data_IF_291212417607
#
_entry.id   IF_291212417607
#
_cell.length_a   1.000
_cell.length_b   1.000
_cell.length_c   1.000
_cell.angle_alpha   90.00
_cell.angle_beta   90.00
_cell.angle_gamma   90.00
#
_symmetry.space_group_name_H-M   'P 1'
#
loop_
_entity.id
_entity.type
_entity.pdbx_description
1 polymer ?
#
# COMPACT_ATOMS: atom_id res chain seq x y z
N UNK A 1 -6.09 14.02 1.72
CA UNK A 1 -7.50 15.32 1.75
C UNK A 1 -6.73 15.70 0.17
N UNK A 2 -6.12 16.70 0.43
CA UNK A 2 -5.66 17.70 -0.83
C UNK A 2 -4.73 17.40 -1.83
N UNK A 3 -4.61 16.03 -1.50
CA UNK A 3 -3.76 15.54 -3.21
C UNK A 3 -4.33 14.80 -4.13
N UNK A 4 -5.06 13.61 -3.00
CA UNK A 4 -6.11 13.04 -3.87
C UNK A 4 -6.51 13.22 -5.36
N UNK A 5 -7.37 14.85 -5.47
CA UNK A 5 -8.07 15.09 -6.18
C UNK A 5 -7.42 15.17 -7.82
N UNK A 6 -5.58 15.89 -7.49
CA UNK A 6 -4.88 16.15 -8.57
C UNK A 6 -3.98 14.70 -9.28
N UNK A 7 -3.57 13.87 -7.69
CA UNK A 7 -3.44 12.51 -8.07
C UNK A 7 -4.22 11.56 -8.80
N UNK A 8 -6.01 11.51 -8.84
CA UNK A 8 -6.44 10.51 -9.50
C UNK A 8 -6.90 11.11 -10.81
N UNK A 9 -7.07 12.69 -11.00
CA UNK A 9 -6.94 13.15 -12.25
C UNK A 9 -6.07 12.76 -13.46
N UNK A 10 -4.52 13.47 -13.03
CA UNK A 10 -3.54 12.69 -13.37
C UNK A 10 -2.63 11.46 -14.09
N UNK A 11 -4.10 10.46 -12.89
CA UNK A 11 -3.67 9.42 -13.81
C UNK A 11 -4.70 8.38 -14.02
N UNK A 12 -5.81 9.60 -14.73
CA UNK A 12 -6.94 9.33 -15.62
C UNK A 12 -8.13 9.01 -15.07
N UNK A 13 -8.38 8.46 -13.71
CA UNK A 13 -9.24 8.29 -13.02
C UNK A 13 -10.23 9.23 -13.32
N UNK A 14 -10.49 10.46 -12.61
CA UNK A 14 -11.60 11.40 -13.63
C UNK A 14 -11.45 12.05 -14.24
N UNK A 15 -12.38 12.46 -14.97
CA UNK A 15 -12.76 13.78 -15.78
C UNK A 15 -12.32 14.71 -15.69
N UNK A 16 -12.25 15.67 -16.70
CA UNK A 16 -11.52 16.70 -16.27
C UNK A 16 -12.53 18.24 -16.27
N UNK A 17 -13.86 17.97 -16.30
CA UNK A 17 -15.09 18.80 -15.75
C UNK A 17 -15.05 18.65 -14.30
N UNK A 18 -14.60 17.49 -14.14
CA UNK A 18 -14.70 16.74 -12.39
C UNK A 18 -13.66 17.57 -11.22
N UNK A 19 -12.32 17.44 -11.98
CA UNK A 19 -11.16 18.29 -11.51
C UNK A 19 -11.25 19.52 -11.88
N UNK A 20 -11.53 20.21 -12.59
CA UNK A 20 -11.63 21.33 -12.96
C UNK A 20 -13.08 21.91 -11.71
N UNK A 21 -14.31 21.43 -11.23
CA UNK A 21 -15.09 21.51 -11.16
C UNK A 21 -14.59 21.91 -9.37
N UNK A 22 -13.59 20.80 -9.39
CA UNK A 22 -13.17 20.86 -7.81
C UNK A 22 -12.02 22.18 -7.16
N UNK A 23 -10.99 21.80 -8.39
CA UNK A 23 -10.36 23.37 -8.47
C UNK A 23 -10.81 25.05 -8.53
N UNK A 24 -12.11 24.78 -9.00
CA UNK A 24 -12.85 26.10 -8.86
C UNK A 24 -13.40 26.41 -6.95
N UNK A 25 -13.34 25.57 -6.61
CA UNK A 25 -13.93 25.42 -5.06
C UNK A 25 -12.49 26.02 -4.10
N UNK A 26 -11.31 26.42 -5.06
CA UNK A 26 -10.50 26.51 -3.94
C UNK A 26 -10.05 27.98 -3.67
N UNK A 27 -10.38 27.92 -2.82
CA UNK A 27 -10.03 29.57 -2.08
C UNK A 27 -8.80 30.10 -1.12
N UNK A 28 -7.97 29.07 -1.37
CA UNK A 28 -6.52 29.10 -0.97
C UNK A 28 -5.72 28.51 -1.22
N UNK A 29 -4.69 29.00 -1.93
CA UNK A 29 -3.02 28.33 -1.88
C UNK A 29 -1.87 27.91 -1.23
N UNK A 30 -1.31 26.91 -0.98
CA UNK A 30 -0.32 26.65 -0.34
C UNK A 30 0.55 27.58 -0.67
N UNK A 31 1.41 28.88 -0.09
CA UNK A 31 2.21 29.64 0.03
C UNK A 31 3.91 29.26 -0.57
N UNK A 32 3.91 29.77 -1.51
CA UNK A 32 5.08 29.08 -1.94
C UNK A 32 5.62 28.15 -3.02
N UNK A 33 4.15 27.30 -2.92
CA UNK A 33 3.84 26.08 -4.50
C UNK A 33 3.99 26.66 -5.45
N UNK A 34 4.58 26.45 -6.02
CA UNK A 34 4.56 26.72 -7.54
C UNK A 34 3.55 25.52 -8.48
N UNK A 35 3.29 24.64 -7.66
CA UNK A 35 2.16 23.53 -8.60
C UNK A 35 0.95 23.53 -8.12
N UNK A 36 0.47 25.24 -7.45
CA UNK A 36 -0.95 25.49 -7.39
C UNK A 36 -1.89 24.47 -6.66
N UNK A 37 -1.23 23.89 -5.73
CA UNK A 37 -1.60 23.52 -4.77
C UNK A 37 -2.91 23.49 -3.97
N UNK A 38 -4.35 23.48 -3.68
CA UNK A 38 -5.28 23.83 -3.25
C UNK A 38 -5.43 23.37 -1.58
N UNK A 39 -5.77 24.14 -1.19
CA UNK A 39 -5.78 24.01 0.73
C UNK A 39 -7.72 23.46 0.62
N UNK A 40 -8.02 22.53 0.93
CA UNK A 40 -9.93 21.75 0.93
C UNK A 40 -10.17 21.73 2.32
N UNK A 41 -8.76 21.50 3.07
CA UNK A 41 -8.96 21.16 4.68
C UNK A 41 -10.50 22.11 5.20
N UNK A 42 -10.57 23.41 4.44
CA UNK A 42 -11.65 24.35 5.13
C UNK A 42 -13.10 23.94 5.57
N UNK A 43 -13.14 22.66 4.03
CA UNK A 43 -14.64 22.20 3.79
C UNK A 43 -15.08 21.17 4.50
N UNK A 44 -14.28 20.41 5.29
CA UNK A 44 -14.13 18.75 5.61
C UNK A 44 -13.98 19.05 6.74
N UNK A 45 -14.21 17.69 7.45
CA UNK A 45 -13.39 17.38 8.69
C UNK A 45 -13.13 15.68 8.82
N UNK A 46 -11.92 15.00 9.32
CA UNK A 46 -12.08 13.87 9.90
C UNK A 46 -12.89 13.26 11.17
N UNK A 47 -13.62 12.44 11.11
CA UNK A 47 -14.47 11.74 12.29
C UNK A 47 -13.91 11.19 13.32
N UNK A 48 -14.72 10.91 14.35
CA UNK A 48 -13.59 9.92 15.26
C UNK A 48 -13.31 8.26 14.51
N UNK A 49 -13.64 7.26 13.25
CA UNK A 49 -13.47 6.79 12.88
C UNK A 49 -12.42 6.75 11.62
N UNK A 50 -11.94 7.86 11.24
CA UNK A 50 -10.66 8.59 10.54
C UNK A 50 -11.96 8.80 9.28
N UNK A 51 -13.31 9.05 9.16
CA UNK A 51 -13.83 9.37 7.51
C UNK A 51 -13.48 10.94 7.26
N UNK A 52 -13.21 11.09 6.09
CA UNK A 52 -13.59 12.20 5.71
C UNK A 52 -14.82 13.05 5.26
N UNK A 53 -15.75 13.76 6.30
CA UNK A 53 -17.05 14.07 5.88
C UNK A 53 -17.07 15.54 5.63
N UNK A 54 -18.08 15.60 4.61
CA UNK A 54 -18.60 17.36 4.35
C UNK A 54 -18.80 18.31 5.89
N UNK A 55 -18.73 19.63 5.87
CA UNK A 55 -19.04 20.57 7.06
C UNK A 55 -20.21 20.93 6.16
N UNK A 56 -21.04 21.33 6.84
CA UNK A 56 -22.28 22.02 6.90
C UNK A 56 -21.52 23.68 6.65
N UNK A 57 -22.42 24.15 5.23
CA UNK A 57 -22.36 25.73 5.09
C UNK A 57 -23.94 26.57 4.71
N UNK A 58 -23.94 27.33 5.29
CA UNK A 58 -25.35 27.98 5.25
C UNK A 58 -24.92 28.68 3.62
N UNK A 59 -23.94 28.83 2.88
CA UNK A 59 -23.92 29.46 1.92
C UNK A 59 -23.80 27.97 0.42
N UNK A 60 -24.65 28.04 -0.44
CA UNK A 60 -24.82 26.94 -1.53
C UNK A 60 -24.03 26.81 -2.58
N UNK A 61 -22.47 27.57 -2.83
CA UNK A 61 -21.75 27.41 -3.48
C UNK A 61 -20.53 26.76 -2.58
N UNK A 62 -20.37 27.20 -1.45
CA UNK A 62 -19.30 26.63 -0.70
C UNK A 62 -20.11 24.90 0.43
N UNK A 63 -21.30 24.90 -0.04
CA UNK A 63 -21.81 23.26 0.54
C UNK A 63 -21.41 22.72 -0.59
N UNK A 64 -21.51 22.96 -2.11
CA UNK A 64 -21.94 22.42 -2.94
C UNK A 64 -20.07 22.00 -3.29
N UNK A 65 -19.35 22.85 -2.85
CA UNK A 65 -17.90 22.67 -2.60
C UNK A 65 -17.35 21.89 -1.48
N UNK A 66 -18.23 21.58 -0.67
CA UNK A 66 -17.96 20.63 0.44
C UNK A 66 -18.28 19.37 -0.01
N UNK A 67 -19.10 18.97 -0.33
CA UNK A 67 -20.02 17.32 -0.84
C UNK A 67 -18.78 16.98 -2.12
N UNK A 68 -18.95 18.04 -3.05
CA UNK A 68 -17.68 17.60 -3.91
C UNK A 68 -16.51 16.93 -3.44
N UNK A 69 -15.33 17.87 -2.88
CA UNK A 69 -14.40 17.56 -2.02
C UNK A 69 -14.54 16.39 -1.36
N UNK A 70 -15.60 15.62 -0.15
CA UNK A 70 -15.81 14.98 0.46
C UNK A 70 -15.98 13.89 -0.39
N UNK A 71 -16.70 14.06 -2.03
CA UNK A 71 -16.58 12.98 -2.86
C UNK A 71 -15.37 12.27 -3.72
N UNK A 72 -14.58 13.45 -3.97
CA UNK A 72 -13.58 13.24 -4.77
C UNK A 72 -12.28 12.94 -4.11
N UNK A 73 -12.34 13.58 -3.12
CA UNK A 73 -10.66 13.40 -2.10
C UNK A 73 -11.16 12.13 -1.51
N UNK A 74 -12.40 11.30 -1.26
CA UNK A 74 -12.37 10.37 -0.26
C UNK A 74 -13.73 9.44 -0.83
N UNK A 75 -15.07 9.52 -0.68
CA UNK A 75 -15.89 8.61 -1.12
C UNK A 75 -15.51 7.63 -2.46
N UNK A 76 -15.35 8.47 -3.45
CA UNK A 76 -14.72 7.75 -4.85
C UNK A 76 -13.22 6.56 -5.03
N UNK A 77 -12.52 7.09 -3.48
CA UNK A 77 -11.56 6.51 -3.50
C UNK A 77 -11.79 5.30 -2.63
N UNK A 78 -12.14 5.43 -1.29
CA UNK A 78 -12.55 4.56 0.02
C UNK A 78 -14.14 3.79 -0.70
N UNK A 79 -14.99 4.36 -0.75
CA UNK A 79 -16.42 3.51 -0.97
C UNK A 79 -16.71 3.29 -1.97
N UNK A 80 -16.55 4.14 -3.36
CA UNK A 80 -17.12 4.06 -4.70
C UNK A 80 -16.17 3.20 -5.09
N UNK A 81 -15.70 1.94 -5.16
CA UNK A 81 -14.53 1.48 -5.66
C UNK A 81 -14.97 1.01 -7.09
N UNK A 82 -14.52 1.72 -8.33
CA UNK A 82 -13.96 0.80 -9.30
C UNK A 82 -12.72 1.16 -9.79
N UNK A 83 -12.18 0.85 -8.44
CA UNK A 83 -10.36 0.62 -8.28
C UNK A 83 -10.36 0.42 -6.98
N UNK A 84 -8.46 -0.12 -6.53
CA UNK A 84 -8.53 -0.63 -5.58
C UNK A 84 -7.56 0.39 -5.06
N UNK A 85 -8.02 0.55 -3.28
CA UNK A 85 -7.37 2.22 -3.22
C UNK A 85 -5.89 2.11 -2.70
N UNK A 86 -5.17 0.65 -2.37
CA UNK A 86 -4.20 0.04 -2.04
C UNK A 86 -3.17 0.25 -3.61
N UNK A 87 -3.71 -0.26 -4.77
CA UNK A 87 -2.93 0.13 -5.97
C UNK A 87 -4.11 0.30 -7.10
N UNK A 88 -3.57 1.49 -7.80
CA UNK A 88 -4.97 1.97 -8.83
C UNK A 88 -4.37 0.92 -9.70
N UNK A 89 -3.06 0.46 -10.15
CA UNK A 89 -3.68 -0.29 -11.20
C UNK A 89 -3.65 -1.78 -10.78
N UNK A 90 -3.85 -2.02 -9.86
CA UNK A 90 -4.27 -3.83 -9.18
C UNK A 90 -5.86 -4.02 -9.91
N UNK A 91 -5.45 -5.46 -10.79
CA UNK A 91 -6.95 -5.53 -10.89
C UNK A 91 -7.83 -6.53 -9.94
N UNK A 92 -7.86 -6.29 -8.65
CA UNK A 92 -8.20 -7.20 -7.63
C UNK A 92 -9.57 -7.09 -7.61
N UNK A 93 -10.38 -6.58 -8.63
CA UNK A 93 -11.91 -6.91 -8.71
C UNK A 93 -11.93 -8.08 -9.78
N UNK A 94 -11.35 -8.69 -10.41
CA UNK A 94 -11.86 -9.98 -11.18
C UNK A 94 -11.76 -10.95 -10.13
N UNK A 95 -11.11 -10.65 -9.06
CA UNK A 95 -11.14 -11.63 -8.04
C UNK A 95 -12.44 -12.57 -7.52
N UNK A 96 -13.29 -13.73 -7.98
CA UNK A 96 -14.17 -14.31 -7.86
C UNK A 96 -14.47 -14.83 -6.28
N UNK A 97 -13.52 -14.74 -5.41
CA UNK A 97 -13.75 -15.17 -4.08
C UNK A 97 -13.35 -13.82 -3.41
N UNK A 98 -14.27 -13.77 -2.19
CA UNK A 98 -14.20 -12.32 -1.23
C UNK A 98 -13.30 -12.55 -0.16
N UNK A 99 -12.28 -12.00 -1.19
CA UNK A 99 -11.37 -11.55 -0.10
C UNK A 99 -10.70 -10.43 0.08
N UNK A 100 -9.68 -10.00 1.34
CA UNK A 100 -9.23 -8.39 0.91
C UNK A 100 -8.48 -7.71 -0.18
N UNK A 101 -9.54 -6.57 -0.62
CA UNK A 101 -9.29 -6.14 -1.39
C UNK A 101 -10.11 -6.30 -2.64
N UNK A 102 -10.74 -7.45 -2.67
CA UNK A 102 -11.89 -7.77 -4.03
C UNK A 102 -12.81 -7.28 -3.96
N UNK A 103 -13.40 -7.06 -5.42
CA UNK A 103 -15.11 -6.29 -5.70
C UNK A 103 -15.23 -7.28 -5.07
N UNK A 104 -15.78 -8.93 -4.54
CA UNK A 104 -16.79 -9.59 -4.04
C UNK A 104 -16.86 -9.58 -2.68
N UNK A 105 -15.64 -8.95 -1.95
CA UNK A 105 -15.35 -8.37 -0.43
C UNK A 105 -16.60 -7.05 -0.25
N UNK A 106 -16.13 -6.26 -1.64
CA UNK A 106 -17.08 -5.17 -1.68
C UNK A 106 -18.73 -5.22 -1.72
N UNK A 107 -18.50 -5.95 -2.65
CA UNK A 107 -20.07 -6.47 -2.58
C UNK A 107 -21.29 -6.60 -1.67
N UNK A 108 -20.15 -7.42 0.06
CA UNK A 108 -20.89 -7.91 0.57
C UNK A 108 -20.92 -6.84 1.91
N UNK A 109 -20.57 -5.89 1.52
CA UNK A 109 -20.73 -4.75 2.33
C UNK A 109 -21.42 -3.51 1.76
N UNK A 110 -22.52 -4.17 0.60
CA UNK A 110 -23.47 -3.30 -0.64
C UNK A 110 -24.40 -2.49 -0.02
N UNK A 111 -24.15 -2.07 1.07
CA UNK A 111 -25.08 -0.59 2.10
C UNK A 111 -24.85 0.53 1.22
N UNK A 112 -23.35 1.11 1.15
CA UNK A 112 -22.65 2.70 1.08
C UNK A 112 -22.91 3.09 -0.54
N UNK A 113 -22.00 1.99 -1.47
CA UNK A 113 -21.82 1.85 -2.79
C UNK A 113 -22.97 2.60 -3.62
N UNK A 114 -24.24 2.05 -4.17
CA UNK A 114 -25.32 2.22 -4.22
C UNK A 114 -26.11 3.49 -4.01
N UNK A 115 -26.06 3.56 -2.22
CA UNK A 115 -26.16 4.95 -2.35
C UNK A 115 -25.72 6.05 -2.28
N UNK A 116 -24.07 5.83 -2.18
CA UNK A 116 -23.33 6.96 -2.51
C UNK A 116 -23.50 7.44 -4.35
N UNK A 117 -23.50 6.28 -5.07
CA UNK A 117 -23.71 6.10 -6.82
C UNK A 117 -25.03 7.39 -6.70
N UNK A 118 -26.36 6.99 -6.39
CA UNK A 118 -27.24 7.56 -6.23
C UNK A 118 -27.25 9.33 -5.54
N UNK A 119 -26.82 9.46 -4.29
CA UNK A 119 -26.29 10.42 -3.09
C UNK A 119 -25.36 11.56 -4.59
N UNK A 120 -24.64 11.15 -5.19
CA UNK A 120 -23.81 11.78 -6.49
C UNK A 120 -24.26 11.66 -8.15
N UNK A 121 -25.12 10.97 -8.15
CA UNK A 121 -25.90 10.96 -9.63
C UNK A 121 -24.85 10.83 -10.22
N UNK A 122 -23.87 9.49 -9.84
CA UNK A 122 -22.71 9.25 -10.89
C UNK A 122 -23.59 8.54 -11.61
N UNK A 123 -23.85 8.61 -12.81
CA UNK A 123 -24.19 7.32 -13.80
C UNK A 123 -23.70 6.57 -13.71
N UNK A 124 -24.15 5.67 -13.78
CA UNK A 124 -23.68 3.87 -14.48
C UNK A 124 -23.00 3.59 -15.49
N UNK A 125 -21.68 4.12 -15.56
CA UNK A 125 -20.70 4.50 -16.60
C UNK A 125 -19.71 2.87 -16.91
N UNK A 126 -20.88 2.09 -17.33
CA UNK A 126 -20.64 1.02 -17.82
C UNK A 126 -20.03 0.10 -16.37
N UNK A 127 -20.45 -1.19 -16.39
CA UNK A 127 -19.65 -2.55 -15.79
C UNK A 127 -18.51 -3.43 -17.02
N UNK A 128 -17.59 -2.47 -17.20
CA UNK A 128 -16.61 -2.77 -18.30
C UNK A 128 -16.09 -4.48 -17.84
N UNK A 129 -16.11 -4.82 -16.78
CA UNK A 129 -16.16 -6.27 -16.28
C UNK A 129 -17.20 -7.36 -16.89
N UNK A 130 -18.15 -7.00 -17.30
CA UNK A 130 -18.93 -7.86 -18.22
C UNK A 130 -18.20 -7.94 -20.21
N UNK A 131 -17.15 -6.72 -20.25
CA UNK A 131 -17.02 -6.79 -21.86
C UNK A 131 -15.85 -7.38 -21.89
N UNK A 132 -15.08 -7.38 -20.63
CA UNK A 132 -13.52 -7.85 -20.80
C UNK A 132 -13.08 -9.16 -20.78
N UNK A 133 -13.75 -10.07 -20.49
CA UNK A 133 -14.37 -11.51 -20.50
C UNK A 133 -13.71 -12.47 -21.77
N UNK A 134 -13.52 -11.73 -22.94
CA UNK A 134 -12.85 -12.37 -23.79
C UNK A 134 -10.95 -12.20 -23.78
N UNK A 135 -10.51 -10.34 -22.89
CA UNK A 135 -9.34 -10.25 -22.90
C UNK A 135 -8.54 -11.18 -22.71
N UNK A 136 -8.81 -11.44 -21.28
CA UNK A 136 -8.08 -12.66 -20.01
C UNK A 136 -7.36 -13.75 -21.00
N UNK A 137 -7.88 -14.13 -22.30
CA UNK A 137 -7.47 -15.09 -22.84
C UNK A 137 -6.03 -15.14 -24.02
N UNK A 138 -5.82 -13.75 -23.80
CA UNK A 138 -4.71 -12.99 -25.09
C UNK A 138 -3.94 -12.14 -24.32
N UNK A 139 -4.06 -12.15 -22.88
CA UNK A 139 -2.91 -11.20 -22.51
C UNK A 139 -1.57 -11.86 -22.51
N UNK A 140 -0.77 -11.37 -23.31
CA UNK A 140 0.70 -11.66 -23.37
C UNK A 140 1.42 -11.93 -21.59
N UNK A 141 1.91 -12.76 -21.56
CA UNK A 141 2.37 -12.99 -20.34
C UNK A 141 3.74 -11.79 -19.74
N UNK A 142 4.29 -11.01 -20.24
CA UNK A 142 5.00 -10.30 -20.47
C UNK A 142 4.67 -9.01 -19.26
N UNK A 143 3.39 -9.35 -18.61
CA UNK A 143 2.26 -8.28 -18.17
C UNK A 143 2.57 -7.20 -17.28
N UNK A 144 2.36 -5.93 -17.38
CA UNK A 144 2.04 -5.19 -16.43
C UNK A 144 1.13 -5.41 -15.11
N UNK A 145 0.32 -6.20 -15.38
CA UNK A 145 -0.90 -7.04 -14.25
C UNK A 145 0.49 -7.92 -13.54
N UNK A 146 0.81 -7.86 -12.82
CA UNK A 146 1.56 -8.37 -11.53
C UNK A 146 1.23 -10.19 -11.06
N UNK A 147 -0.25 -10.34 -11.29
CA UNK A 147 -0.40 -11.53 -10.17
C UNK A 147 -0.04 -13.05 -11.06
N UNK A 148 0.97 -13.23 -11.91
CA UNK A 148 1.69 -14.13 -12.58
C UNK A 148 2.31 -15.03 -11.05
N UNK A 149 1.46 -15.44 -9.94
CA UNK A 149 1.75 -15.93 -8.79
C UNK A 149 1.08 -15.52 -7.48
N UNK A 150 0.39 -14.92 -7.17
CA UNK A 150 -0.19 -14.21 -6.44
C UNK A 150 -1.56 -13.46 -6.61
N UNK A 151 -2.77 -13.77 -5.92
CA UNK A 151 -3.82 -13.54 -5.85
C UNK A 151 -4.16 -12.51 -5.00
N UNK A 152 -4.23 -11.02 -5.79
CA UNK A 152 -4.51 -9.83 -4.85
C UNK A 152 -3.30 -9.97 -3.53
N UNK A 153 -3.58 -9.67 -2.28
CA UNK A 153 -2.77 -9.36 -1.24
C UNK A 153 -2.67 -10.74 -0.37
N UNK A 154 -3.39 -12.06 -0.84
CA UNK A 154 -2.62 -13.44 -0.55
C UNK A 154 -3.92 -13.88 0.77
N UNK A 155 -4.77 -12.72 1.09
CA UNK A 155 -5.63 -12.70 2.15
C UNK A 155 -6.23 -14.60 2.54
N UNK A 156 -6.63 -14.93 1.96
CA UNK A 156 -7.14 -16.12 1.90
C UNK A 156 -5.97 -17.47 2.05
N UNK A 157 -4.94 -17.45 1.01
CA UNK A 157 -3.78 -18.59 1.60
C UNK A 157 -3.62 -18.37 3.03
N UNK A 158 -2.97 -17.31 3.29
CA UNK A 158 -3.10 -16.70 4.64
C UNK A 158 -3.60 -17.52 5.80
N UNK A 159 -4.47 -17.13 5.17
CA UNK A 159 -5.88 -17.46 6.59
C UNK A 159 -5.90 -19.28 6.40
N UNK A 160 -6.08 -19.58 5.30
CA UNK A 160 -5.41 -21.04 5.44
C UNK A 160 -4.66 -22.32 5.61
N UNK A 161 -3.19 -21.16 5.74
CA UNK A 161 -1.87 -21.72 6.18
C UNK A 161 -1.59 -21.61 7.64
N UNK A 162 -2.41 -19.88 8.52
CA UNK A 162 -1.80 -19.81 9.59
C UNK A 162 -2.72 -20.56 10.51
N UNK A 163 -4.04 -21.15 10.05
CA UNK A 163 -5.01 -21.84 10.77
C UNK A 163 -5.12 -23.43 10.48
N UNK A 164 -3.97 -23.61 9.48
CA UNK A 164 -3.71 -25.55 10.18
C UNK A 164 -2.79 -25.52 11.38
N UNK A 165 -3.51 -26.88 11.89
CA UNK A 165 -3.08 -27.09 13.12
C UNK A 165 -1.69 -27.42 13.84
N UNK A 166 -0.99 -27.59 12.67
CA UNK A 166 0.38 -28.26 13.01
C UNK A 166 1.08 -26.83 12.36
N UNK A 167 0.57 -26.04 11.78
CA UNK A 167 1.04 -24.52 11.85
C UNK A 167 1.14 -23.53 13.06
N UNK A 168 -0.44 -24.19 13.56
CA UNK A 168 -0.36 -23.23 14.96
C UNK A 168 0.33 -23.72 16.20
N UNK A 169 0.47 -25.08 16.38
CA UNK A 169 1.24 -25.80 17.02
C UNK A 169 3.18 -25.40 17.10
N UNK A 170 3.60 -25.56 15.85
CA UNK A 170 4.87 -24.89 15.46
C UNK A 170 5.29 -23.72 15.68
N UNK A 171 3.90 -22.29 15.72
CA UNK A 171 4.52 -21.44 16.12
C UNK A 171 3.94 -20.78 17.49
N UNK A 172 3.53 -22.15 17.87
CA UNK A 172 3.33 -22.11 19.80
C UNK A 172 2.12 -21.28 19.61
N UNK A 173 1.10 -21.43 18.91
CA UNK A 173 -0.46 -20.56 19.32
C UNK A 173 -1.41 -21.88 19.75
N UNK A 174 -1.63 -21.09 21.52
CA UNK A 174 -2.62 -22.06 22.28
C UNK A 174 -3.81 -22.57 21.34
N UNK A 175 -4.20 -23.81 21.84
CA UNK A 175 -5.45 -24.66 20.99
C UNK A 175 -6.75 -23.39 21.18
N UNK A 176 -6.81 -22.69 22.07
CA UNK A 176 -7.83 -22.12 22.59
C UNK A 176 -7.87 -20.42 22.02
N UNK A 177 -7.19 -20.39 21.47
CA UNK A 177 -7.23 -18.89 20.74
C UNK A 177 -7.90 -18.82 19.60
N UNK A 178 -8.61 -18.11 18.91
CA UNK A 178 -9.77 -18.33 17.71
C UNK A 178 -8.65 -18.30 16.64
N UNK A 179 -9.99 -18.66 15.47
CA UNK A 179 -9.39 -18.76 13.71
C UNK A 179 -7.86 -17.45 13.67
N UNK A 180 -7.18 -17.24 12.72
CA UNK A 180 -6.28 -16.30 12.27
C UNK A 180 -7.23 -15.54 11.81
N UNK A 181 -6.92 -14.23 11.79
CA UNK A 181 -7.97 -13.67 10.33
C UNK A 181 -7.17 -12.77 9.76
N UNK A 182 -6.76 -11.90 8.51
CA UNK A 182 -5.55 -11.24 8.23
C UNK A 182 -6.07 -9.52 8.71
N UNK A 183 -6.96 -9.49 8.82
CA UNK A 183 -7.35 -8.12 9.82
C UNK A 183 -8.38 -8.32 10.46
N UNK A 184 -9.33 -8.00 12.27
CA UNK A 184 -10.18 -8.08 12.76
C UNK A 184 -11.47 -7.55 12.62
N UNK A 185 -12.27 -8.41 12.00
CA UNK A 185 -13.25 -7.12 11.57
C UNK A 185 -14.07 -6.29 12.41
N UNK A 186 -14.05 -5.09 12.39
CA UNK A 186 -14.86 -3.69 12.92
C UNK A 186 -15.56 -4.06 14.25
N UNK A 187 -16.38 -5.02 13.97
CA UNK A 187 -17.50 -5.56 15.20
C UNK A 187 -16.42 -5.88 16.25
N UNK A 188 -15.37 -5.99 16.21
CA UNK A 188 -14.56 -6.70 17.36
C UNK A 188 -12.99 -5.49 17.87
N UNK A 189 -13.29 -4.37 16.90
CA UNK A 189 -11.67 -3.66 17.41
C UNK A 189 -12.45 -2.34 17.10
N UNK A 190 -13.11 -1.42 18.34
CA UNK A 190 -13.34 -0.27 17.72
C UNK A 190 -12.63 0.78 18.57
N UNK A 191 -11.36 0.97 17.33
CA UNK A 191 -10.64 1.99 17.94
C UNK A 191 -11.16 3.43 17.24
N UNK A 192 -10.95 4.23 17.81
CA UNK A 192 -11.24 6.15 17.94
C UNK A 192 -9.92 7.03 17.26
N UNK A 193 -9.75 7.41 16.73
CA UNK A 193 -8.57 8.19 15.83
C UNK A 193 -8.22 9.57 16.90
N UNK A 194 -7.14 9.10 18.06
CA UNK A 194 -6.46 10.09 18.46
C UNK A 194 -5.46 11.34 17.91
N UNK A 195 -4.78 10.96 16.71
CA UNK A 195 -4.49 12.35 16.26
C UNK A 195 -4.58 12.66 14.58
N UNK A 196 -4.68 13.35 14.55
CA UNK A 196 -5.13 13.88 12.58
C UNK A 196 -3.55 13.55 12.01
N UNK A 197 -2.78 14.13 11.87
CA UNK A 197 -1.19 13.99 12.11
C UNK A 197 -0.55 13.44 13.21
N UNK A 198 1.31 13.05 12.56
CA UNK A 198 1.90 13.06 13.56
C UNK A 198 2.92 13.94 13.73
N UNK A 199 3.06 15.19 13.42
CA UNK A 199 3.36 16.22 13.17
C UNK A 199 4.19 16.48 14.56
N UNK A 200 3.26 16.41 15.64
CA UNK A 200 3.95 16.49 17.10
C UNK A 200 4.64 15.01 17.20
N UNK A 201 4.67 14.46 16.90
CA UNK A 201 5.91 13.13 16.92
C UNK A 201 6.93 13.59 16.21
N UNK A 202 7.01 13.45 15.15
CA UNK A 202 8.09 14.51 14.20
C UNK A 202 8.56 15.53 15.07
N UNK A 203 8.15 16.20 15.24
CA UNK A 203 8.67 17.46 16.28
C UNK A 203 9.58 17.25 17.22
N UNK A 204 8.97 16.01 18.28
CA UNK A 204 9.81 15.65 19.56
C UNK A 204 11.07 14.57 18.95
N UNK A 205 10.89 14.26 17.54
CA UNK A 205 11.86 13.01 17.20
C UNK A 205 13.11 14.65 16.76
N UNK A 206 12.70 15.29 16.34
CA UNK A 206 13.68 16.40 16.37
C UNK A 206 14.26 17.05 17.36
N UNK A 207 13.63 17.84 18.12
CA UNK A 207 13.59 18.17 19.45
C UNK A 207 14.93 17.58 20.49
N UNK A 208 14.78 15.84 20.20
CA UNK A 208 15.23 15.26 21.35
C UNK A 208 16.63 15.14 20.62
N UNK A 209 17.32 15.44 20.03
CA UNK A 209 18.61 16.04 19.30
C UNK A 209 19.36 14.74 19.40
N UNK A 210 18.45 13.24 19.38
CA UNK A 210 19.16 11.97 18.99
C UNK A 210 19.43 11.86 17.39
N UNK A 211 20.77 10.87 17.52
CA UNK A 211 21.05 10.85 16.08
C UNK A 211 20.17 9.56 15.47
N UNK A 212 19.63 10.13 14.66
CA UNK A 212 18.11 9.76 14.19
C UNK A 212 18.20 9.20 12.69
N UNK A 213 17.98 8.23 11.94
CA UNK A 213 17.84 8.08 10.76
C UNK A 213 16.49 7.54 10.34
N UNK A 214 15.73 8.10 9.33
CA UNK A 214 14.38 7.89 8.94
C UNK A 214 13.97 8.16 7.42
N UNK A 215 13.46 6.87 7.22
CA UNK A 215 13.08 6.64 5.70
C UNK A 215 11.56 6.43 5.74
N UNK A 216 10.71 7.51 5.61
CA UNK A 216 9.41 7.24 4.40
C UNK A 216 9.57 6.93 3.24
N UNK A 217 8.69 6.30 2.73
CA UNK A 217 8.88 5.19 1.29
C UNK A 217 7.62 4.85 0.89
N UNK A 218 7.14 5.55 -0.45
CA UNK A 218 5.41 5.56 -0.88
C UNK A 218 5.68 4.95 -2.13
N UNK A 219 4.97 3.54 -2.20
CA UNK A 219 4.51 3.37 -3.55
C UNK A 219 4.10 4.79 -4.75
N UNK A 220 4.20 5.06 -5.46
CA UNK A 220 3.57 6.32 -6.06
C UNK A 220 2.12 6.37 -7.14
N UNK A 221 2.18 4.60 -6.72
CA UNK A 221 0.04 4.36 -7.23
C UNK A 221 -0.91 4.05 -5.90
N UNK A 222 0.09 4.21 -4.91
CA UNK A 222 -1.33 4.10 -3.43
C UNK A 222 -2.10 5.39 -3.43
N UNK A 223 -3.38 4.97 -3.20
CA UNK A 223 -4.07 6.39 -2.70
C UNK A 223 -4.83 6.30 -1.62
N UNK A 224 -4.66 5.06 -0.95
CA UNK A 224 -4.62 5.14 0.82
C UNK A 224 -3.88 5.85 1.85
N UNK A 225 -2.41 6.16 1.03
CA UNK A 225 -1.32 6.68 1.85
C UNK A 225 -0.24 7.58 0.93
N UNK A 226 -0.82 8.08 0.11
CA UNK A 226 -0.16 8.90 -1.40
C UNK A 226 1.23 9.48 -1.10
N UNK A 227 2.24 9.10 -2.09
CA UNK A 227 3.30 10.15 -1.67
C UNK A 227 3.57 10.89 -2.17
N UNK A 228 2.16 12.12 -2.52
CA UNK A 228 2.16 13.56 -2.11
C UNK A 228 1.56 13.76 -0.71
N UNK A 229 1.28 12.83 0.29
CA UNK A 229 1.00 13.42 1.86
C UNK A 229 2.09 13.15 2.45
N UNK A 230 3.23 12.47 1.91
CA UNK A 230 3.95 12.16 2.76
C UNK A 230 5.17 13.61 2.55
N UNK A 231 5.54 13.45 0.71
CA UNK A 231 5.97 14.55 0.40
C UNK A 231 5.62 15.96 1.18
N UNK A 232 4.54 15.97 1.29
CA UNK A 232 3.89 17.83 1.61
C UNK A 232 4.41 17.57 3.33
N UNK A 233 3.96 16.47 3.94
CA UNK A 233 4.08 16.49 5.38
C UNK A 233 5.59 16.63 5.66
N UNK A 234 6.46 16.25 5.47
CA UNK A 234 8.09 16.38 5.73
C UNK A 234 8.41 17.45 4.93
N UNK A 235 7.82 17.91 3.74
CA UNK A 235 8.49 19.38 3.75
C UNK A 235 8.00 20.48 4.04
N UNK A 236 6.74 19.93 4.52
CA UNK A 236 6.36 21.17 5.10
C UNK A 236 7.07 21.33 7.04
N UNK A 237 7.31 20.02 7.07
CA UNK A 237 8.04 19.91 8.53
C UNK A 237 9.60 20.60 8.34
N UNK A 238 10.28 20.36 7.25
CA UNK A 238 11.34 20.70 6.97
C UNK A 238 11.49 22.02 6.60
N UNK A 239 10.37 22.78 6.71
CA UNK A 239 10.36 24.78 6.39
C UNK A 239 10.04 24.64 7.78
N UNK A 240 8.95 24.33 8.13
CA UNK A 240 9.06 24.78 9.64
C UNK A 240 9.82 24.74 10.88
N UNK A 241 11.18 23.54 10.41
CA UNK A 241 12.01 23.57 11.66
C UNK A 241 13.49 23.85 11.21
N UNK A 242 13.35 24.79 9.81
CA UNK A 242 14.76 25.12 8.82
C UNK A 242 15.82 23.68 8.94
N UNK A 243 15.13 22.49 8.31
CA UNK A 243 15.98 21.73 8.36
C UNK A 243 16.84 21.90 6.41
N UNK A 244 17.80 21.20 6.54
CA UNK A 244 18.60 21.04 5.47
C UNK A 244 18.57 20.34 4.41
N UNK A 245 18.30 20.61 3.00
CA UNK A 245 17.77 20.16 2.30
C UNK A 245 19.17 19.11 1.46
N UNK A 246 20.12 18.15 1.79
CA UNK A 246 21.13 18.13 1.73
C UNK A 246 21.25 16.80 0.40
N UNK A 247 20.26 16.27 -0.06
CA UNK A 247 20.02 15.84 -1.16
C UNK A 247 18.32 16.30 -1.81
N UNK A 248 18.66 17.39 -2.86
CA UNK A 248 17.71 17.88 -3.91
C UNK A 248 16.85 16.58 -4.34
N UNK A 249 15.73 16.36 -4.69
CA UNK A 249 14.58 15.74 -5.21
C UNK A 249 15.84 14.60 -6.93
N UNK A 250 15.98 13.77 -6.57
CA UNK A 250 16.75 13.12 -7.39
C UNK A 250 16.42 11.33 -7.95
N UNK A 251 16.00 10.92 -9.33
CA UNK A 251 15.95 9.35 -9.23
C UNK A 251 16.60 8.74 -8.34
N UNK A 252 16.34 7.63 -7.73
CA UNK A 252 17.51 6.51 -7.56
C UNK A 252 17.15 5.08 -8.66
N UNK A 253 17.82 4.20 -8.42
CA UNK A 253 17.87 3.20 -10.09
C UNK A 253 17.97 2.04 -9.23
N UNK A 254 16.99 0.88 -9.79
CA UNK A 254 17.52 -0.52 -9.60
C UNK A 254 18.10 -1.45 -10.61
N UNK A 255 18.69 -2.07 -10.52
CA UNK A 255 19.81 -2.88 -11.45
C UNK A 255 19.04 -4.91 -10.82
N UNK A 256 18.64 -5.24 -11.96
CA UNK A 256 18.07 -6.79 -11.30
C UNK A 256 19.42 -7.55 -11.51
N UNK A 257 20.84 -7.25 -12.43
CA UNK A 257 22.24 -7.66 -12.74
C UNK A 257 23.10 -7.08 -13.49
N UNK A 258 23.98 -7.20 -13.08
CA UNK A 258 25.05 -6.28 -13.56
C UNK A 258 25.16 -6.33 -15.24
N UNK A 259 24.48 -7.20 -16.01
CA UNK A 259 24.84 -6.91 -17.33
C UNK A 259 23.35 -6.15 -17.97
N UNK A 260 21.87 -5.80 -17.21
CA UNK A 260 21.64 -5.16 -17.34
C UNK A 260 21.28 -3.72 -17.10
N UNK A 261 20.98 -3.05 -18.05
CA UNK A 261 20.89 -1.17 -17.64
C UNK A 261 20.08 -0.88 -16.62
N UNK A 262 20.83 -0.37 -15.57
CA UNK A 262 19.81 0.96 -14.28
C UNK A 262 18.51 0.92 -14.54
N UNK A 263 17.32 0.99 -14.38
CA UNK A 263 16.21 1.15 -14.53
C UNK A 263 16.31 2.72 -13.12
N UNK A 264 15.40 3.76 -13.78
CA UNK A 264 14.22 4.50 -12.68
C UNK A 264 13.47 3.54 -11.35
N UNK A 265 13.98 3.15 -10.45
CA UNK A 265 13.09 3.00 -8.76
C UNK A 265 12.28 3.83 -8.50
N UNK A 266 12.47 4.53 -8.28
CA UNK A 266 11.50 6.01 -7.70
C UNK A 266 12.77 7.72 -7.70
N UNK A 267 11.94 7.98 -6.74
CA UNK A 267 12.90 9.26 -6.64
C UNK A 267 12.98 9.07 -5.24
N UNK A 268 14.26 10.24 -4.57
CA UNK A 268 14.79 10.11 -3.38
C UNK A 268 15.10 11.75 -3.03
N UNK A 269 14.91 12.36 -1.88
CA UNK A 269 15.31 13.30 -0.94
C UNK A 269 15.03 13.48 0.35
N UNK A 270 16.74 14.20 0.50
CA UNK A 270 16.81 14.06 2.39
C UNK A 270 16.99 15.52 2.85
N UNK A 271 16.36 15.26 4.26
CA UNK A 271 16.63 16.99 5.04
C UNK A 271 17.62 16.23 6.01
N UNK A 272 18.60 17.25 6.53
CA UNK A 272 19.01 17.08 7.93
C UNK A 272 18.94 18.50 8.92
N UNK A 273 19.28 17.86 10.06
CA UNK A 273 18.92 18.82 11.50
C UNK A 273 19.42 18.48 12.24
N UNK A 274 20.59 18.97 12.96
CA UNK A 274 21.99 18.36 13.54
C UNK A 274 21.96 16.85 13.40
N UNK A 275 21.78 15.77 14.40
CA UNK A 275 22.32 14.34 14.11
C UNK A 275 21.27 13.53 13.29
N UNK A 276 20.24 14.29 12.91
CA UNK A 276 18.73 13.63 12.38
C UNK A 276 18.28 13.54 10.80
N UNK A 277 18.51 12.88 10.38
CA UNK A 277 18.12 12.79 8.87
C UNK A 277 17.21 12.20 8.30
N UNK A 278 15.98 12.82 7.67
CA UNK A 278 14.75 12.32 7.50
C UNK A 278 15.23 12.15 5.63
N UNK A 279 14.97 10.94 5.28
CA UNK A 279 14.83 10.32 3.40
C UNK A 279 13.39 10.38 3.41
N UNK A 280 12.90 11.07 2.46
CA UNK A 280 11.46 10.51 1.51
C UNK A 280 12.17 9.86 0.35
N UNK A 281 11.24 8.98 -0.28
CA UNK A 281 12.00 7.94 -1.15
C UNK A 281 10.21 7.36 -1.80
N UNK A 282 10.21 7.28 -3.47
CA UNK A 282 8.80 7.03 -3.91
C UNK A 282 9.70 5.35 -4.74
N UNK A 283 8.62 4.80 -5.00
CA UNK A 283 8.87 3.41 -5.33
C UNK A 283 7.73 3.21 -6.45
N UNK A 284 8.54 3.28 -7.51
CA UNK A 284 7.62 3.20 -8.93
C UNK A 284 7.23 2.41 -9.22
N UNK A 285 5.97 2.61 -9.26
CA UNK A 285 4.85 1.46 -10.05
C UNK A 285 4.51 0.63 -8.53
N UNK A 286 4.76 0.78 -7.57
CA UNK A 286 4.48 0.37 -6.21
C UNK A 286 3.06 0.36 -5.33
N UNK A 287 2.07 0.33 -5.25
CA UNK A 287 1.24 0.16 -4.37
C UNK A 287 1.36 0.60 -2.54
N UNK A 288 0.83 0.37 -1.89
CA UNK A 288 0.61 0.47 -0.85
C UNK A 288 1.25 -0.56 -0.45
N UNK A 289 1.30 -1.92 -0.81
CA UNK A 289 2.21 -3.22 -0.16
C UNK A 289 3.76 -3.05 -0.90
N UNK A 290 4.06 -1.63 -0.65
CA UNK A 290 6.12 -1.89 -1.51
C UNK A 290 6.20 -3.31 -1.81
N UNK A 291 6.80 -3.92 -0.68
CA UNK A 291 7.24 -4.87 -0.79
C UNK A 291 6.67 -6.40 -1.16
N UNK A 292 5.45 -6.35 -1.90
CA UNK A 292 5.01 -7.19 -2.71
C UNK A 292 5.06 -6.73 -4.17
N UNK A 293 4.53 -5.50 -4.52
CA UNK A 293 4.60 -4.65 -5.79
C UNK A 293 5.66 -4.70 -6.46
N UNK A 294 6.91 -4.44 -5.56
CA UNK A 294 8.49 -4.02 -5.98
C UNK A 294 9.17 -4.67 -5.04
N UNK A 295 9.29 -6.02 -5.34
CA UNK A 295 10.31 -7.12 -4.34
C UNK A 295 11.83 -6.54 -4.19
N UNK A 296 12.03 -6.94 -5.59
CA UNK A 296 13.53 -6.50 -5.94
C UNK A 296 14.22 -4.92 -5.29
N UNK A 297 12.94 -3.95 -6.14
CA UNK A 297 13.67 -1.91 -5.80
C UNK A 297 13.29 -2.16 -4.02
N UNK A 298 12.39 -2.68 -3.31
CA UNK A 298 12.08 -3.10 -2.01
C UNK A 298 13.75 -3.37 -1.40
N UNK A 299 13.74 -4.97 -1.60
CA UNK A 299 14.90 -5.27 -1.14
C UNK A 299 16.19 -4.17 -1.03
N UNK A 300 16.37 -3.83 -2.49
CA UNK A 300 17.66 -2.82 -2.45
C UNK A 300 17.49 -1.39 -1.89
N UNK A 301 16.24 -1.10 -1.30
CA UNK A 301 15.79 0.58 -0.47
C UNK A 301 16.30 0.15 0.76
N UNK A 302 15.75 -1.19 1.57
CA UNK A 302 16.17 -1.74 2.78
C UNK A 302 17.64 -1.89 2.92
N UNK A 303 18.13 -2.66 2.50
CA UNK A 303 19.62 -2.73 2.05
C UNK A 303 20.51 -1.23 2.25
N UNK A 304 20.25 -0.54 1.31
CA UNK A 304 20.92 1.12 1.04
C UNK A 304 20.46 1.70 2.44
N UNK A 305 18.73 1.89 3.05
CA UNK A 305 18.62 2.46 4.51
C UNK A 305 19.59 1.72 5.05
N UNK A 306 20.08 0.37 5.16
CA UNK A 306 20.37 -0.37 6.49
C UNK A 306 22.26 0.46 6.74
N UNK A 307 23.02 0.13 5.41
CA UNK A 307 23.58 0.78 5.06
C UNK A 307 24.73 2.16 4.92
N UNK A 308 23.18 2.96 5.01
CA UNK A 308 23.77 4.50 5.05
C UNK A 308 24.22 4.71 3.85
N UNK A 309 24.00 4.04 2.42
CA UNK A 309 23.98 4.77 1.37
C UNK A 309 22.97 5.89 0.92
N UNK A 310 23.54 7.03 0.83
CA UNK A 310 22.31 8.17 0.77
C UNK A 310 21.63 7.98 -1.12
N UNK A 311 22.32 7.47 -1.73
CA UNK A 311 21.90 7.47 -3.04
C UNK A 311 20.67 6.57 -3.71
N UNK A 312 20.60 5.24 -2.71
CA UNK A 312 20.32 4.34 -2.99
C UNK A 312 20.09 3.31 -4.64
N UNK A 313 21.37 3.29 -4.94
CA UNK A 313 21.62 3.19 -5.84
C UNK A 313 22.83 1.61 -6.41
N UNK A 314 22.90 1.18 -5.12
CA UNK A 314 23.90 0.04 -4.83
C UNK A 314 23.30 -0.70 -4.71
N UNK A 315 23.46 -1.60 -6.04
CA UNK A 315 22.85 -2.83 -6.19
C UNK A 315 22.97 -3.90 -4.87
N UNK A 316 21.55 -5.16 -4.99
CA UNK A 316 21.51 -5.76 -3.97
C UNK A 316 23.33 -7.11 -4.00
N UNK A 317 23.46 -7.29 -3.28
CA UNK A 317 25.13 -8.09 -3.07
C UNK A 317 24.57 -9.42 -2.68
N UNK A 318 23.53 -9.60 -2.00
CA UNK A 318 23.42 -10.86 -2.00
C UNK A 318 22.75 -12.00 -2.87
N UNK A 319 22.96 -13.38 -2.61
CA UNK A 319 22.79 -14.02 -4.00
C UNK A 319 21.14 -14.28 -3.96
N UNK A 320 20.45 -14.33 -5.01
CA UNK A 320 18.90 -14.68 -4.88
C UNK A 320 18.35 -15.39 -5.75
N UNK A 321 19.61 -16.24 -6.26
CA UNK A 321 18.95 -17.80 -6.47
C UNK A 321 18.20 -18.23 -5.49
N UNK A 322 17.03 -19.29 -6.65
CA UNK A 322 16.49 -19.65 -5.38
C UNK A 322 16.76 -21.15 -5.16
N UNK A 323 17.05 -21.27 -3.48
CA UNK A 323 17.62 -22.57 -3.02
C UNK A 323 16.56 -23.48 -3.36
N UNK A 324 17.00 -24.86 -3.73
CA UNK A 324 15.98 -26.02 -3.74
C UNK A 324 15.01 -26.25 -2.52
N UNK A 325 14.05 -26.68 -2.60
CA UNK A 325 13.42 -27.00 -1.34
C UNK A 325 14.16 -28.20 -0.37
N UNK A 326 13.85 -28.49 0.71
CA UNK A 326 14.49 -29.26 1.61
C UNK A 326 13.69 -30.22 1.27
N UNK A 327 14.51 -31.51 1.52
CA UNK A 327 13.81 -33.18 1.36
C UNK A 327 12.44 -33.08 2.28
N UNK A 328 12.74 -32.66 3.51
CA UNK A 328 11.34 -32.60 4.19
C UNK A 328 10.30 -31.78 3.95
N UNK A 329 10.06 -30.90 2.94
CA UNK A 329 9.59 -30.17 1.91
C UNK A 329 8.64 -30.47 0.66
N UNK A 330 9.67 -31.61 0.30
CA UNK A 330 9.25 -32.25 -1.05
C UNK A 330 8.18 -33.14 -0.95
N UNK A 331 7.32 -32.51 -1.20
CA UNK A 331 5.81 -33.89 -1.02
C UNK A 331 6.25 -35.35 -1.84
N UNK A 332 5.70 -35.97 -1.19
CA UNK A 332 6.04 -37.44 -1.78
C UNK A 332 5.58 -37.65 -2.89
N UNK A 333 5.98 -37.65 -4.14
CA UNK A 333 5.87 -37.72 -5.22
C UNK A 333 6.57 -36.43 -6.67
N UNK A 334 6.59 -35.32 -6.19
CA UNK A 334 7.39 -34.58 -6.93
C UNK A 334 8.78 -34.43 -6.68
N UNK A 335 9.10 -35.65 -7.54
CA UNK A 335 10.48 -35.36 -8.17
C UNK A 335 10.90 -33.90 -8.63
N UNK A 336 11.87 -33.88 -8.72
CA UNK A 336 12.75 -32.32 -9.19
C UNK A 336 11.87 -31.17 -10.70
N UNK A 337 10.80 -31.18 -10.16
CA UNK A 337 9.94 -30.30 -11.26
C UNK A 337 10.77 -29.15 -12.34
N UNK A 338 10.87 -30.06 -13.51
CA UNK A 338 11.66 -28.80 -14.15
C UNK A 338 10.88 -28.16 -14.33
N UNK A 339 11.25 -26.71 -14.63
CA UNK A 339 9.96 -25.52 -15.00
C UNK A 339 8.95 -25.82 -15.84
N UNK A 340 7.83 -25.62 -15.09
CA UNK A 340 6.30 -25.55 -16.23
C UNK A 340 6.83 -25.63 -17.86
N UNK A 341 6.95 -26.86 -18.69
CA UNK A 341 6.44 -26.65 -20.11
C UNK A 341 5.37 -25.66 -20.32
N UNK A 342 5.75 -24.91 -21.72
CA UNK A 342 4.80 -24.31 -22.17
C UNK A 342 3.44 -25.09 -22.61
N UNK A 343 2.46 -25.08 -21.56
CA UNK A 343 0.90 -25.65 -22.24
C UNK A 343 0.45 -26.72 -21.87
N UNK A 344 -0.11 -27.24 -21.24
CA UNK A 344 -1.15 -27.86 -21.66
C UNK A 344 -2.66 -27.96 -20.26
N UNK A 345 -3.84 -28.42 -20.61
CA UNK A 345 -4.54 -28.47 -20.01
C UNK A 345 -5.30 -29.34 -18.81
N UNK A 346 -5.95 -28.87 -18.04
CA UNK A 346 -6.37 -29.40 -16.31
C UNK A 346 -7.45 -30.99 -17.00
N UNK A 347 -7.11 -31.84 -16.13
CA UNK A 347 -8.10 -32.86 -15.87
C UNK A 347 -8.08 -32.97 -14.34
N UNK A 348 -9.72 -32.88 -13.96
CA UNK A 348 -10.56 -32.90 -13.12
C UNK A 348 -10.25 -34.53 -12.24
N UNK A 349 -10.06 -34.05 -10.64
CA UNK A 349 -9.98 -35.74 -9.88
C UNK A 349 -10.07 -35.30 -8.52
N UNK A 350 -11.21 -36.05 -7.88
CA UNK A 350 -11.83 -35.76 -6.45
C UNK A 350 -10.73 -36.61 -5.70
N UNK A 351 -10.21 -36.69 -3.96
CA UNK A 351 -9.79 -37.84 -3.79
C UNK A 351 -9.51 -37.34 -2.06
N UNK A 352 -9.82 -37.66 -1.07
CA UNK A 352 -10.29 -37.92 0.16
C UNK A 352 -8.79 -37.64 1.63
N UNK A 353 -9.87 -37.53 2.79
CA UNK A 353 -9.20 -37.15 4.14
C UNK A 353 -8.32 -38.19 4.26
N UNK A 354 -7.30 -37.72 5.09
CA UNK A 354 -6.50 -38.29 6.26
C UNK A 354 -5.40 -37.68 7.50
N UNK A 355 -6.05 -37.62 8.71
CA UNK A 355 -5.50 -37.09 9.61
C UNK A 355 -4.21 -37.64 10.96
N UNK A 356 -3.13 -37.21 11.33
CA UNK A 356 -2.17 -37.46 11.30
C UNK A 356 -0.88 -38.12 12.53
N UNK A 357 0.06 -38.76 12.68
CA UNK A 357 0.74 -38.91 13.83
C UNK A 357 1.36 -37.45 14.31
N UNK A 358 1.18 -37.44 15.66
CA UNK A 358 1.82 -36.52 16.62
C UNK A 358 3.44 -36.58 17.18
N UNK A 359 4.14 -36.10 17.43
CA UNK A 359 5.35 -36.76 17.77
C UNK A 359 6.09 -34.94 18.82
N UNK A 360 6.20 -35.38 19.83
CA UNK A 360 6.90 -34.18 20.53
C UNK A 360 8.52 -33.96 20.68
N UNK A 361 8.79 -33.32 20.16
CA UNK A 361 10.44 -33.03 21.28
C UNK A 361 10.58 -32.06 21.58
N UNK A 362 11.56 -31.58 22.20
CA UNK A 362 12.26 -29.92 22.92
C UNK A 362 13.71 -29.83 22.72
N UNK A 363 13.68 -28.41 23.04
CA UNK A 363 15.11 -27.47 23.12
C UNK A 363 15.71 -26.89 22.22
N UNK A 364 16.81 -25.98 22.30
CA UNK A 364 17.26 -24.77 22.81
C UNK A 364 17.21 -24.11 22.68
N UNK A 365 17.69 -22.42 23.02
CA UNK A 365 17.79 -21.35 23.07
C UNK A 365 19.10 -20.89 22.31
N UNK A 366 19.19 -19.34 21.31
CA UNK A 366 20.22 -19.37 21.24
C UNK A 366 19.80 -17.72 21.25
N UNK A 367 21.23 -17.19 21.54
CA UNK A 367 21.39 -15.58 22.47
C UNK A 367 21.36 -14.75 21.00
N UNK A 368 21.52 -13.25 22.00
CA UNK A 368 21.00 -11.91 21.54
C UNK A 368 22.60 -11.64 20.52
N UNK A 369 22.12 -10.13 19.57
CA UNK A 369 23.01 -9.59 19.68
C UNK A 369 22.89 -8.11 19.95
N UNK A 370 23.86 -7.32 20.01
CA UNK A 370 23.42 -5.82 20.17
C UNK A 370 22.28 -4.97 19.25
N UNK A 371 21.95 -3.74 19.64
CA UNK A 371 21.18 -3.32 18.65
C UNK A 371 21.92 -1.66 18.30
N UNK A 372 21.87 -1.76 17.13
CA UNK A 372 21.69 -0.24 16.12
C UNK A 372 20.16 0.02 16.24
N UNK A 373 19.60 0.72 16.93
CA UNK A 373 18.50 1.33 16.85
C UNK A 373 18.23 1.77 15.26
N UNK A 374 17.69 1.23 14.51
CA UNK A 374 17.44 1.86 12.89
C UNK A 374 15.41 1.36 13.34
N UNK A 375 14.83 2.81 13.19
CA UNK A 375 13.68 2.99 13.09
C UNK A 375 12.99 2.82 12.25
N UNK A 376 12.54 1.33 11.44
CA UNK A 376 12.24 1.57 10.08
C UNK A 376 10.23 1.92 10.41
N UNK A 377 9.92 2.94 10.47
CA UNK A 377 8.53 3.51 10.50
C UNK A 377 8.42 3.30 9.16
N UNK A 378 7.67 2.01 8.81
CA UNK A 378 6.57 1.86 8.13
C UNK A 378 4.90 2.64 8.81
N UNK A 379 5.44 3.58 8.47
CA UNK A 379 3.74 4.42 9.15
C UNK A 379 2.61 3.60 8.00
N UNK A 380 1.91 3.33 8.88
CA UNK A 380 0.29 2.79 8.61
C UNK A 380 -0.09 3.84 8.86
N UNK A 381 -0.14 5.07 7.83
CA UNK A 381 -0.57 6.54 8.03
C UNK A 381 -2.08 6.11 8.11
N UNK A 382 -2.90 6.36 9.12
CA UNK A 382 -4.27 6.40 9.40
C UNK A 382 -4.68 7.76 9.01
N UNK A 383 -4.81 8.34 7.70
CA UNK A 383 -5.10 9.59 7.23
C UNK A 383 -5.06 10.83 7.33
N UNK A 384 -4.40 11.79 6.47
CA UNK A 384 -4.35 13.10 5.95
C UNK A 384 -5.20 13.48 4.83
#
# INVERSE_FOLDING_TARGET
INSIPDFMYFHGMYDKSEWEGIRACCTKYYPGNNYGQCDFANFVYVNGTGDVVARNFTNADQQACAYKIEQLAYDRTWQIANNDVYNLYQDCYEQTSSVFGSAARKSAYGMSADSLMSKYKIGAKLHVQAAITDMLANLDPASTDSQGGFQCYMTAALTQYFNQSHVRDKINVPDFVQDWSFCNSNDDFNYQVQHNDTGAVFQQILDSNYSLRILLYNGDVDTACSMFEAEYFIEDLAKKNMMQETYTRREWNYTIASKYLPQIAGYTKRFEKGAATIDLLTVKGAGHFVPTDRPGPALQMLQNFLANDKTYNTPIQYDLTRQPLYPEFTQDGDGPTQAPPTGATVPTGAGTTGQPPATTTKFAGLGSPIPVFALLLAVVQYFV
#
